data_IF_203539255999
#
_entry.id   IF_203539255999
#
_cell.length_a   1.000
_cell.length_b   1.000
_cell.length_c   1.000
_cell.angle_alpha   90.00
_cell.angle_beta   90.00
_cell.angle_gamma   90.00
#
_symmetry.space_group_name_H-M   'P 1'
#
loop_
_entity.id
_entity.type
_entity.pdbx_description
1 polymer ?
#
# COMPACT_ATOMS: atom_id res chain seq x y z
N UNK A 1 16.54 22.68 5.63
CA UNK A 1 15.19 21.55 5.07
C UNK A 1 15.87 20.28 4.63
N UNK A 2 15.47 19.15 6.03
CA UNK A 2 15.96 17.93 5.76
C UNK A 2 15.36 17.32 4.65
N UNK A 3 16.37 16.99 4.23
CA UNK A 3 15.68 15.88 2.63
C UNK A 3 15.20 14.48 3.57
N UNK A 4 13.81 14.54 3.54
CA UNK A 4 13.37 13.20 4.01
C UNK A 4 13.42 12.05 2.89
N UNK A 5 14.31 10.90 2.97
CA UNK A 5 14.74 10.05 2.42
C UNK A 5 13.90 8.59 2.87
N UNK A 6 12.63 8.73 1.85
CA UNK A 6 11.82 7.51 2.05
C UNK A 6 12.34 7.12 0.86
N UNK A 7 13.02 5.86 1.08
CA UNK A 7 13.27 4.49 0.66
C UNK A 7 12.11 3.91 -0.11
N UNK A 8 11.86 4.06 -0.95
CA UNK A 8 11.04 3.60 -2.02
C UNK A 8 9.60 3.18 -1.32
N UNK A 9 8.28 3.38 -2.74
CA UNK A 9 6.83 2.94 -2.24
C UNK A 9 5.98 2.19 -2.73
N UNK A 10 5.40 1.09 -1.85
CA UNK A 10 5.03 0.08 -2.58
C UNK A 10 3.65 0.30 -2.38
N UNK A 11 2.58 0.46 -3.61
CA UNK A 11 1.53 0.81 -3.31
C UNK A 11 0.15 -0.64 -3.46
N UNK A 12 -0.80 -0.09 -2.64
CA UNK A 12 -1.86 -0.66 -2.15
C UNK A 12 -3.13 0.44 -2.65
N UNK A 13 -3.88 -0.02 -3.57
CA UNK A 13 -5.53 0.38 -3.76
C UNK A 13 -6.51 -0.17 -3.38
N UNK A 14 -7.22 1.01 -3.36
CA UNK A 14 -8.93 0.46 -2.79
C UNK A 14 -9.84 0.59 -3.80
N UNK A 15 -10.51 -0.52 -4.26
CA UNK A 15 -11.52 -0.99 -4.83
C UNK A 15 -12.89 -0.15 -5.17
N UNK A 16 -13.21 0.74 -6.62
CA UNK A 16 -14.49 1.33 -6.75
C UNK A 16 -14.42 0.70 -8.11
N UNK A 17 -15.58 -0.35 -7.66
CA UNK A 17 -16.39 -1.24 -8.67
C UNK A 17 -17.13 -0.35 -9.68
N UNK A 18 -17.33 0.98 -9.69
CA UNK A 18 -18.34 1.46 -10.51
C UNK A 18 -17.53 2.27 -11.87
N UNK A 19 -15.84 2.16 -11.40
CA UNK A 19 -14.74 2.59 -12.30
C UNK A 19 -14.14 2.15 -13.20
N UNK A 20 -14.45 0.35 -13.11
CA UNK A 20 -13.38 -0.50 -13.12
C UNK A 20 -14.23 -1.40 -14.79
N UNK A 21 -14.15 -1.39 -15.63
CA UNK A 21 -14.63 -1.95 -16.82
C UNK A 21 -13.25 -2.84 -17.41
N UNK A 22 -11.72 -2.50 -17.06
CA UNK A 22 -10.90 -3.08 -17.27
C UNK A 22 -9.99 -3.96 -15.48
N UNK A 23 -9.99 -5.17 -15.65
CA UNK A 23 -9.25 -6.03 -15.02
C UNK A 23 -7.84 -5.85 -15.64
N UNK A 24 -6.76 -5.23 -14.38
CA UNK A 24 -5.74 -5.38 -14.89
C UNK A 24 -4.87 -6.30 -14.49
N UNK A 25 -5.37 -7.20 -13.92
CA UNK A 25 -4.97 -8.73 -13.99
C UNK A 25 -5.65 -9.34 -14.00
N UNK A 26 -5.54 -10.90 -14.88
CA UNK A 26 -6.25 -12.24 -14.59
C UNK A 26 -6.44 -12.40 -13.19
N UNK A 27 -7.65 -12.96 -12.90
CA UNK A 27 -8.14 -13.45 -11.38
C UNK A 27 -7.02 -14.59 -11.32
N UNK A 28 -7.21 -15.92 -12.18
CA UNK A 28 -6.62 -16.55 -12.24
C UNK A 28 -5.14 -16.71 -12.36
N UNK A 29 -4.50 -15.91 -12.90
CA UNK A 29 -3.25 -15.12 -12.75
C UNK A 29 -2.89 -14.59 -11.17
N UNK A 30 -4.15 -13.50 -10.75
CA UNK A 30 -3.60 -13.46 -9.62
C UNK A 30 -3.23 -14.54 -8.03
N UNK A 31 -4.35 -15.44 -8.51
CA UNK A 31 -4.28 -16.59 -7.48
C UNK A 31 -3.25 -17.16 -7.95
N UNK A 32 -2.64 -17.38 -8.59
CA UNK A 32 -1.09 -18.07 -8.89
C UNK A 32 0.16 -17.28 -8.60
N UNK A 33 -0.09 -16.34 -9.05
CA UNK A 33 1.40 -15.67 -7.79
C UNK A 33 0.89 -15.23 -6.53
N UNK A 34 -0.33 -14.78 -5.93
CA UNK A 34 -0.12 -15.38 -4.91
C UNK A 34 -0.04 -16.21 -4.35
N UNK A 35 -0.19 -17.46 -4.90
CA UNK A 35 0.37 -18.86 -3.96
C UNK A 35 1.67 -18.68 -4.21
N UNK A 36 2.37 -18.74 -4.77
CA UNK A 36 3.70 -18.83 -4.70
C UNK A 36 4.67 -18.14 -3.85
N UNK A 37 5.40 -18.81 -3.18
CA UNK A 37 6.29 -18.61 -2.06
C UNK A 37 6.86 -17.39 -2.24
N UNK A 38 6.85 -16.36 -1.00
CA UNK A 38 7.71 -15.38 -0.95
C UNK A 38 9.17 -15.41 -1.26
N UNK A 39 9.70 -14.64 -2.59
CA UNK A 39 11.27 -14.46 -2.93
C UNK A 39 11.29 -15.09 -4.35
N UNK A 40 9.75 -15.81 -4.34
CA UNK A 40 9.81 -16.57 -6.14
C UNK A 40 8.63 -16.24 -6.87
N UNK A 41 7.73 -14.79 -6.26
CA UNK A 41 6.90 -14.07 -6.82
C UNK A 41 7.22 -13.21 -7.92
N UNK A 42 6.69 -13.58 -9.65
CA UNK A 42 7.33 -12.59 -10.52
C UNK A 42 7.56 -11.15 -10.79
N UNK A 43 8.25 -10.91 -11.08
CA UNK A 43 8.04 -9.22 -11.00
C UNK A 43 6.72 -8.60 -11.48
N UNK A 44 6.05 -7.27 -10.94
CA UNK A 44 5.01 -6.89 -11.61
C UNK A 44 4.50 -6.82 -13.20
N UNK A 45 5.86 -6.37 -13.90
CA UNK A 45 5.59 -5.82 -15.14
C UNK A 45 5.57 -7.38 -16.34
N UNK A 46 5.12 -8.43 -15.65
CA UNK A 46 5.49 -9.71 -16.67
C UNK A 46 3.67 -10.67 -16.71
N UNK A 47 3.11 -9.59 -15.33
CA UNK A 47 1.80 -10.23 -15.46
C UNK A 47 0.71 -8.84 -15.54
N UNK A 48 1.22 -7.72 -15.66
CA UNK A 48 0.63 -6.28 -15.06
C UNK A 48 0.83 -5.59 -16.32
N UNK A 49 0.29 -5.09 -17.06
CA UNK A 49 0.84 -4.34 -18.11
C UNK A 49 0.72 -2.93 -17.88
N UNK A 50 1.75 -1.99 -18.90
CA UNK A 50 2.39 -0.42 -18.95
C UNK A 50 1.09 0.52 -18.40
N UNK A 51 -0.03 0.19 -19.37
CA UNK A 51 -1.22 0.89 -19.37
C UNK A 51 -1.84 0.77 -18.11
N UNK A 52 -2.16 -0.27 -17.31
CA UNK A 52 -2.64 -0.77 -16.00
C UNK A 52 -1.73 0.13 -14.77
N UNK A 53 -0.37 0.05 -15.02
CA UNK A 53 0.83 0.58 -14.44
C UNK A 53 0.26 2.12 -14.58
N UNK A 54 0.34 2.35 -15.68
CA UNK A 54 -0.10 4.31 -15.96
C UNK A 54 -1.34 4.76 -15.24
N UNK A 55 -2.27 3.81 -15.28
CA UNK A 55 -3.35 4.00 -15.02
C UNK A 55 -3.72 4.02 -13.58
N UNK A 56 -2.58 2.97 -12.58
CA UNK A 56 -3.05 2.70 -11.00
C UNK A 56 -1.89 3.68 -10.74
N UNK A 57 -1.00 4.16 -11.23
CA UNK A 57 -0.04 5.64 -10.78
C UNK A 57 -0.34 6.61 -10.86
N UNK A 58 -1.55 6.85 -11.73
CA UNK A 58 -2.24 8.62 -11.58
C UNK A 58 -3.05 9.06 -10.57
N UNK A 59 -3.39 7.56 -9.27
CA UNK A 59 -4.20 7.90 -8.01
C UNK A 59 -3.29 8.93 -7.36
N UNK A 60 -1.85 8.73 -7.28
CA UNK A 60 -0.44 9.52 -6.95
C UNK A 60 -0.09 10.54 -6.89
N UNK A 61 -1.16 11.23 -7.95
CA UNK A 61 -0.66 12.77 -8.62
C UNK A 61 -1.21 13.42 -7.10
N UNK A 62 -1.29 13.14 -6.56
CA UNK A 62 -2.10 14.07 -5.17
C UNK A 62 -1.04 13.88 -3.95
N UNK A 63 -0.51 12.95 -4.20
CA UNK A 63 0.21 12.20 -2.70
C UNK A 63 0.23 10.79 -2.40
N UNK A 64 1.01 10.38 -1.93
CA UNK A 64 0.69 9.23 -0.94
C UNK A 64 0.48 9.08 0.31
N UNK A 65 0.06 8.36 1.24
CA UNK A 65 0.40 8.24 2.78
C UNK A 65 -0.02 7.12 2.71
N UNK A 66 0.92 6.66 4.38
CA UNK A 66 0.21 5.36 5.15
C UNK A 66 0.58 5.49 6.38
N UNK A 67 0.02 4.33 7.09
CA UNK A 67 -0.04 4.36 8.95
C UNK A 67 0.81 4.16 9.55
N UNK A 68 1.60 4.33 10.55
CA UNK A 68 2.69 4.35 11.20
C UNK A 68 2.68 4.02 12.96
N UNK A 69 3.07 3.02 14.23
CA UNK A 69 3.02 3.27 15.12
C UNK A 69 3.53 4.01 15.63
N UNK A 70 3.54 5.15 16.12
CA UNK A 70 4.26 6.42 16.83
C UNK A 70 5.73 5.78 18.11
N UNK A 71 5.38 4.38 18.26
CA UNK A 71 7.05 3.80 19.17
C UNK A 71 7.74 3.75 18.03
N UNK A 72 7.75 3.48 16.89
CA UNK A 72 8.30 3.14 15.81
C UNK A 72 9.28 4.62 15.61
N UNK A 73 8.61 5.50 15.32
CA UNK A 73 9.09 7.35 14.83
C UNK A 73 10.11 7.40 16.26
N UNK A 74 9.77 6.99 17.44
CA UNK A 74 9.87 7.67 18.72
C UNK A 74 11.57 6.39 19.11
N UNK A 75 11.02 5.30 18.21
CA UNK A 75 12.41 4.38 18.42
C UNK A 75 13.43 4.90 17.50
N UNK A 76 13.12 5.07 15.96
CA UNK A 76 13.98 4.65 15.18
C UNK A 76 14.54 6.15 14.71
N UNK A 77 13.99 7.29 14.97
CA UNK A 77 13.73 8.83 14.47
C UNK A 77 12.64 9.00 13.24
N UNK A 78 13.05 10.50 12.64
CA UNK A 78 11.88 10.79 11.47
C UNK A 78 12.69 10.43 9.92
N UNK A 79 14.06 10.95 10.58
CA UNK A 79 15.32 11.18 8.96
C UNK A 79 15.13 9.84 7.90
N UNK A 80 15.00 8.60 8.25
CA UNK A 80 14.54 7.86 7.00
C UNK A 80 13.31 6.47 7.97
N UNK A 81 12.55 6.83 6.55
CA UNK A 81 10.79 6.30 6.67
C UNK A 81 10.94 5.38 5.49
N UNK A 82 10.27 3.79 5.86
CA UNK A 82 10.52 2.87 5.59
C UNK A 82 11.59 2.09 6.01
N UNK A 83 11.42 0.68 4.81
CA UNK A 83 12.57 -0.02 4.95
C UNK A 83 13.51 -0.09 3.47
N UNK A 84 14.53 -0.93 3.50
CA UNK A 84 15.63 -0.87 2.34
C UNK A 84 15.02 -1.06 0.95
N UNK A 85 13.69 -2.10 1.24
CA UNK A 85 13.28 -2.51 0.22
C UNK A 85 11.80 -2.03 -0.07
N UNK A 86 11.40 -1.11 0.82
CA UNK A 86 10.03 0.15 0.30
C UNK A 86 9.64 -0.16 1.46
N UNK A 87 8.30 1.31 1.44
CA UNK A 87 7.09 1.35 2.69
C UNK A 87 6.01 1.03 1.54
N UNK A 88 4.81 0.34 1.94
CA UNK A 88 3.70 -0.01 1.80
C UNK A 88 3.03 1.40 1.55
N UNK A 89 2.10 1.71 0.95
CA UNK A 89 1.80 3.21 1.16
C UNK A 89 0.16 3.30 0.16
N UNK A 90 -0.47 3.83 0.27
CA UNK A 90 -2.15 4.10 -0.21
C UNK A 90 -1.86 5.31 -1.25
N UNK A 91 -2.93 5.71 -2.07
CA UNK A 91 -2.97 7.51 -2.16
C UNK A 91 -3.58 7.91 -1.24
N UNK A 92 -3.00 9.27 -1.44
CA UNK A 92 -3.44 10.29 0.02
C UNK A 92 -4.69 10.42 0.07
N UNK A 93 -5.90 10.69 -1.01
CA UNK A 93 -6.97 10.05 -1.23
C UNK A 93 -7.81 9.26 -0.47
N UNK A 94 -7.41 8.33 -0.78
CA UNK A 94 -7.51 6.62 -0.36
C UNK A 94 -7.60 6.92 1.44
N UNK A 95 -6.60 7.23 1.69
CA UNK A 95 -6.09 7.55 3.13
C UNK A 95 -7.14 8.08 4.01
N UNK A 96 -7.66 9.31 3.08
CA UNK A 96 -8.81 10.54 3.66
C UNK A 96 -9.74 10.11 3.84
N UNK A 97 -10.57 8.90 2.45
CA UNK A 97 -12.04 8.70 2.61
C UNK A 97 -11.97 7.62 3.53
N UNK A 98 -10.56 6.64 4.29
CA UNK A 98 -10.80 5.69 5.12
C UNK A 98 -10.48 6.33 6.52
N UNK A 99 -10.25 7.11 6.65
CA UNK A 99 -10.20 7.34 7.65
C UNK A 99 -11.51 7.96 7.94
N UNK A 100 -11.96 9.00 7.53
CA UNK A 100 -13.30 9.46 7.44
C UNK A 100 -14.42 8.34 7.84
N UNK A 101 -14.07 7.02 6.52
CA UNK A 101 -15.22 6.08 7.14
C UNK A 101 -15.11 5.43 8.16
N UNK A 102 -13.66 5.26 8.76
CA UNK A 102 -13.60 4.71 10.21
C UNK A 102 -14.10 5.72 10.89
N UNK A 103 -14.24 6.77 11.29
CA UNK A 103 -15.30 7.34 12.35
C UNK A 103 -14.24 6.75 13.82
N UNK A 104 -12.97 6.87 13.34
CA UNK A 104 -11.87 6.26 14.58
C UNK A 104 -11.83 5.12 15.02
N UNK A 105 -12.60 4.67 14.17
CA UNK A 105 -12.64 2.52 14.67
C UNK A 105 -11.56 1.96 14.14
N UNK A 106 -10.55 2.00 14.92
CA UNK A 106 -9.45 1.23 14.44
C UNK A 106 -9.36 -0.51 14.43
N UNK A 107 -10.03 -1.16 14.49
CA UNK A 107 -10.50 -2.04 13.65
C UNK A 107 -10.89 -2.15 12.55
N UNK A 108 -11.97 -1.53 12.11
CA UNK A 108 -12.13 -0.83 10.44
C UNK A 108 -11.19 -0.65 9.53
N UNK A 109 -9.88 0.02 10.47
CA UNK A 109 -8.90 0.60 9.65
C UNK A 109 -7.80 -0.97 9.24
N UNK A 110 -7.65 -1.34 10.69
CA UNK A 110 -7.01 -2.36 10.67
C UNK A 110 -7.48 -3.63 9.11
N UNK A 111 -8.71 -3.89 9.34
CA UNK A 111 -9.73 -4.72 8.52
C UNK A 111 -9.12 -4.17 7.21
N UNK A 112 -9.57 -3.07 6.82
CA UNK A 112 -9.56 -2.28 5.55
C UNK A 112 -7.74 -2.24 4.97
N UNK A 113 -6.83 -2.12 5.53
CA UNK A 113 -5.77 -2.49 5.03
C UNK A 113 -4.75 -3.64 5.41
N UNK A 114 -5.98 -4.99 5.52
CA UNK A 114 -4.83 -5.97 5.31
C UNK A 114 -3.95 -6.30 6.80
N UNK A 115 -4.39 -5.44 8.01
CA UNK A 115 -3.53 -5.48 8.91
C UNK A 115 -4.21 -6.66 10.37
N UNK A 116 -3.69 -7.92 10.36
CA UNK A 116 -4.04 -8.53 11.78
C UNK A 116 -4.47 -8.11 12.52
N UNK A 117 -6.36 -8.62 12.98
CA UNK A 117 -7.16 -7.85 13.95
C UNK A 117 -6.31 -7.66 14.98
N UNK A 118 -6.36 -6.30 15.98
CA UNK A 118 -5.85 -6.15 16.97
C UNK A 118 -4.14 -5.82 17.04
N UNK A 119 -3.57 -5.83 15.86
CA UNK A 119 -2.10 -5.80 15.82
C UNK A 119 -2.03 -3.97 15.97
N UNK A 120 -2.66 -3.25 15.95
CA UNK A 120 -2.37 -1.81 16.40
C UNK A 120 -3.43 -1.23 17.82
N UNK A 121 -3.78 -2.67 18.30
CA UNK A 121 -4.61 -2.02 19.70
C UNK A 121 -3.50 -1.87 20.78
N UNK A 122 -3.96 -0.50 21.27
CA UNK A 122 -2.99 -0.03 22.08
C UNK A 122 -1.88 1.25 21.68
N UNK A 123 -1.77 1.12 20.27
CA UNK A 123 -0.66 1.81 19.18
C UNK A 123 -1.49 3.18 19.31
N UNK A 124 -1.12 4.56 19.66
CA UNK A 124 -1.31 5.57 18.57
C UNK A 124 -0.58 5.44 17.29
N UNK A 125 -1.29 5.84 16.32
CA UNK A 125 -0.85 5.84 14.96
C UNK A 125 -0.89 7.01 14.64
N UNK A 126 0.18 7.34 13.48
CA UNK A 126 0.64 8.55 12.96
C UNK A 126 0.58 8.38 11.51
N UNK A 127 0.08 9.06 10.83
CA UNK A 127 -0.17 9.87 9.54
C UNK A 127 1.12 9.81 8.46
N UNK A 128 1.20 9.34 8.38
CA UNK A 128 2.50 9.81 7.81
C UNK A 128 2.22 10.37 5.70
N UNK A 129 2.33 11.71 5.64
CA UNK A 129 2.14 11.94 3.60
C UNK A 129 3.17 12.25 3.14
N UNK A 130 3.15 12.10 1.83
CA UNK A 130 4.24 11.39 1.12
C UNK A 130 4.38 12.68 -0.30
N UNK A 131 4.24 13.99 -0.27
CA UNK A 131 3.59 14.59 -1.32
C UNK A 131 3.74 14.61 -2.95
N UNK A 132 5.68 14.37 -2.93
CA UNK A 132 6.06 13.56 -4.29
C UNK A 132 6.15 12.22 -4.44
N UNK A 133 5.63 11.30 -4.22
CA UNK A 133 5.69 9.68 -4.37
C UNK A 133 6.42 9.08 -5.65
N UNK A 134 6.36 10.03 -7.05
CA UNK A 134 7.37 9.84 -7.69
C UNK A 134 8.78 9.85 -7.71
N UNK A 135 8.92 10.83 -6.96
CA UNK A 135 10.54 11.39 -6.90
C UNK A 135 11.32 10.10 -5.44
N UNK A 136 10.34 9.22 -5.46
CA UNK A 136 10.82 8.41 -4.51
C UNK A 136 10.61 6.80 -5.26
N UNK A 137 10.18 6.98 -6.44
CA UNK A 137 10.15 5.15 -6.93
C UNK A 137 9.30 4.67 -6.50
N UNK A 138 7.73 4.60 -6.75
CA UNK A 138 6.98 4.75 -6.67
C UNK A 138 6.66 3.20 -7.28
N UNK A 139 6.17 2.15 -7.10
CA UNK A 139 5.78 1.43 -7.78
C UNK A 139 4.71 0.13 -7.31
N UNK A 140 4.33 -0.92 -8.39
CA UNK A 140 3.68 -1.90 -7.75
C UNK A 140 3.93 -3.38 -7.08
N UNK A 141 3.85 -3.17 -5.88
CA UNK A 141 4.62 -4.02 -5.24
C UNK A 141 4.57 -5.59 -5.54
N UNK A 142 6.38 -6.30 -5.72
CA UNK A 142 5.60 -7.73 -6.49
C UNK A 142 5.32 -8.37 -4.91
N UNK A 143 5.26 -8.69 -3.97
CA UNK A 143 5.13 -9.57 -2.85
C UNK A 143 6.29 -10.38 -2.07
N UNK A 144 7.57 -10.06 -2.92
CA UNK A 144 8.67 -10.13 -2.10
C UNK A 144 9.34 -9.48 -1.37
N UNK A 145 8.61 -8.14 -1.07
CA UNK A 145 9.30 -7.21 -0.20
C UNK A 145 8.92 -7.62 1.18
N UNK A 146 9.94 -7.55 1.97
CA UNK A 146 10.13 -7.71 3.48
C UNK A 146 8.80 -7.59 4.56
N UNK A 147 7.71 -6.43 4.06
CA UNK A 147 6.73 -5.74 4.71
C UNK A 147 5.47 -6.93 4.05
N UNK A 148 5.56 -7.62 2.94
CA UNK A 148 4.80 -8.39 2.92
C UNK A 148 4.07 -9.84 3.44
N UNK A 149 3.26 -9.35 3.88
CA UNK A 149 2.66 -10.81 4.75
C UNK A 149 1.71 -11.95 3.82
N UNK A 150 0.77 -12.72 5.09
CA UNK A 150 0.08 -13.86 3.90
C UNK A 150 -0.98 -13.18 3.50
N UNK A 151 -1.35 -11.60 4.04
CA UNK A 151 -2.42 -11.20 3.37
C UNK A 151 -2.46 -10.72 1.80
N UNK A 152 -0.91 -10.41 1.58
CA UNK A 152 -1.01 -10.14 0.59
C UNK A 152 -1.39 -10.57 -1.02
N UNK A 153 -1.62 -9.78 -1.83
CA UNK A 153 -2.21 -9.68 -2.96
C UNK A 153 -1.83 -9.41 -3.78
N UNK A 154 -1.61 -10.17 -5.40
CA UNK A 154 -1.08 -9.34 -6.56
C UNK A 154 -1.56 -8.19 -7.17
N UNK A 155 -1.14 -7.30 -7.67
CA UNK A 155 -1.77 -6.07 -8.72
C UNK A 155 -2.16 -5.03 -7.90
N UNK A 156 -1.11 -4.78 -6.79
CA UNK A 156 -1.13 -3.38 -5.87
C UNK A 156 -3.03 -3.50 -5.53
N UNK A 157 -3.13 -4.63 -4.42
CA UNK A 157 -4.87 -4.43 -4.06
C UNK A 157 -4.66 -5.08 -2.31
N UNK A 158 -5.58 -4.74 -1.77
CA UNK A 158 -5.49 -4.84 -0.47
C UNK A 158 -6.52 -6.52 -0.24
N UNK A 159 -6.38 -6.80 0.54
CA UNK A 159 -7.84 -8.07 0.72
C UNK A 159 -9.11 -8.06 0.54
N UNK A 160 -9.36 -6.67 1.81
CA UNK A 160 -10.86 -6.51 1.85
C UNK A 160 -11.32 -4.71 0.75
N UNK A 161 -10.15 -5.12 -0.61
CA UNK A 161 -10.49 -3.88 -1.60
C UNK A 161 -11.57 -2.95 -0.94
N UNK A 162 -11.01 -1.79 -0.04
CA UNK A 162 -11.59 -0.65 0.62
C UNK A 162 -12.58 0.12 -0.31
N UNK A 163 -14.10 -0.08 0.03
CA UNK A 163 -14.76 0.47 -0.85
C UNK A 163 -15.28 1.19 -0.15
N UNK A 164 -14.99 2.72 -0.58
CA UNK A 164 -15.61 3.91 -0.53
C UNK A 164 -16.38 4.55 -1.48
#
# INVERSE_FOLDING_TARGET
>A
MKNIYLLFVSLFFCYNPLLAQNNCIDIKVQKIITSLKKGCRPEPNLYWSKECNDKHLKQFKEGASYLVAQSILDRFGRTLLGRPDGQFVMSKKEMDLLLNNAKGNLAYVETQLGIPAGAWKNNILVRIDIPLPFELNIRIPSGNESGANELWIAGGKLPTGYYG
#
